data_IF_054495382939
#
_entry.id   IF_054495382939
#
_cell.length_a   1.000
_cell.length_b   1.000
_cell.length_c   1.000
_cell.angle_alpha   90.00
_cell.angle_beta   90.00
_cell.angle_gamma   90.00
#
_symmetry.space_group_name_H-M   'P 1'
#
loop_
_entity.id
_entity.type
_entity.pdbx_description
1 polymer ?
#
# COMPACT_ATOMS: atom_id res chain seq x y z
N UNK A 1 -0.36 -8.92 -21.66
CA UNK A 1 -1.48 -7.84 -20.59
C UNK A 1 -3.04 -8.41 -20.65
N UNK A 2 -3.36 -9.72 -21.08
CA UNK A 2 -4.43 -9.92 -21.27
C UNK A 2 -5.09 -10.72 -20.59
N UNK A 3 -4.83 -11.49 -19.37
CA UNK A 3 -5.40 -12.02 -18.82
C UNK A 3 -5.97 -11.27 -16.98
N UNK A 4 -5.26 -10.58 -16.62
CA UNK A 4 -5.84 -10.05 -15.50
C UNK A 4 -7.31 -8.78 -15.59
N UNK A 5 -7.37 -8.71 -16.57
CA UNK A 5 -8.65 -8.48 -16.95
C UNK A 5 -9.62 -9.23 -16.97
N UNK A 6 -9.54 -10.30 -17.15
CA UNK A 6 -10.97 -11.78 -17.14
C UNK A 6 -11.10 -12.02 -15.81
N UNK A 7 -10.30 -11.55 -14.82
CA UNK A 7 -10.66 -11.82 -13.34
C UNK A 7 -11.74 -10.77 -12.70
N UNK A 8 -11.56 -9.61 -12.81
CA UNK A 8 -12.17 -8.72 -12.47
C UNK A 8 -13.91 -8.89 -12.59
N UNK A 9 -14.16 -9.43 -14.15
CA UNK A 9 -15.16 -9.59 -14.64
C UNK A 9 -16.29 -10.53 -14.01
N UNK A 10 -15.48 -11.66 -13.85
CA UNK A 10 -16.35 -13.30 -12.83
C UNK A 10 -17.11 -12.86 -11.94
N UNK A 11 -16.34 -11.83 -10.69
CA UNK A 11 -17.02 -11.24 -9.41
C UNK A 11 -18.09 -10.79 -9.13
N UNK A 12 -18.76 -10.02 -10.70
CA UNK A 12 -20.29 -9.29 -10.87
C UNK A 12 -21.17 -10.27 -10.25
N UNK A 13 -21.61 -11.34 -10.54
CA UNK A 13 -22.56 -12.10 -10.50
C UNK A 13 -23.22 -12.94 -8.75
N UNK A 14 -21.86 -13.46 -7.93
CA UNK A 14 -22.25 -13.63 -6.47
C UNK A 14 -22.48 -12.23 -5.51
N UNK A 15 -21.71 -10.97 -5.89
CA UNK A 15 -21.84 -10.29 -5.15
C UNK A 15 -23.55 -9.72 -4.75
N UNK A 16 -24.51 -9.64 -6.04
CA UNK A 16 -25.59 -8.95 -6.18
C UNK A 16 -26.50 -10.25 -5.49
N UNK A 17 -25.97 -11.63 -5.21
CA UNK A 17 -26.69 -12.71 -4.72
C UNK A 17 -26.93 -12.42 -2.87
N UNK A 18 -26.13 -11.72 -2.63
CA UNK A 18 -25.92 -11.60 -0.90
C UNK A 18 -26.57 -10.34 -0.48
N UNK A 19 -27.28 -10.08 -1.22
CA UNK A 19 -28.44 -8.60 -0.81
C UNK A 19 -29.36 -8.59 -1.30
N UNK A 20 -30.08 -9.09 -0.14
CA UNK A 20 -31.85 -9.17 -0.78
C UNK A 20 -32.30 -7.95 -0.80
N UNK A 21 -33.48 -7.29 -1.02
CA UNK A 21 -33.92 -6.00 -1.74
C UNK A 21 -34.56 -5.48 -0.72
N UNK A 22 -34.98 -6.92 0.39
CA UNK A 22 -35.81 -6.41 1.93
C UNK A 22 -35.05 -6.74 3.12
N UNK A 23 -33.83 -7.01 3.22
CA UNK A 23 -32.73 -7.26 4.20
C UNK A 23 -31.56 -5.98 3.91
N UNK A 24 -31.27 -5.58 2.75
CA UNK A 24 -30.05 -5.18 2.63
C UNK A 24 -29.44 -4.00 3.34
N UNK A 25 -30.58 -3.16 3.90
CA UNK A 25 -29.93 -2.17 4.37
C UNK A 25 -28.87 -2.15 5.48
N UNK A 26 -29.84 -3.33 6.55
CA UNK A 26 -28.98 -3.94 7.62
C UNK A 26 -27.93 -4.92 7.21
N UNK A 27 -27.72 -5.21 6.54
CA UNK A 27 -26.64 -6.50 5.88
C UNK A 27 -25.78 -5.12 5.35
N UNK A 28 -25.84 -3.93 4.70
CA UNK A 28 -25.11 -3.37 4.36
C UNK A 28 -24.14 -2.30 5.63
N UNK A 29 -25.26 -2.07 6.39
CA UNK A 29 -24.67 -0.73 7.70
C UNK A 29 -24.11 -1.81 8.30
N UNK A 30 -23.97 -3.51 8.76
CA UNK A 30 -23.26 -4.75 9.13
C UNK A 30 -21.66 -4.53 8.63
N UNK A 31 -21.76 -4.39 7.08
CA UNK A 31 -20.50 -4.75 6.55
C UNK A 31 -19.70 -3.20 6.43
N UNK A 32 -20.49 -2.25 6.15
CA UNK A 32 -19.42 -1.11 6.50
C UNK A 32 -18.85 -0.79 7.70
N UNK A 33 -19.52 -0.87 8.67
CA UNK A 33 -18.98 -0.55 10.22
C UNK A 33 -17.89 -1.82 10.34
N UNK A 34 -17.96 -3.16 9.90
CA UNK A 34 -16.97 -4.25 10.42
C UNK A 34 -15.70 -4.08 8.82
N UNK A 35 -15.63 -3.15 8.32
CA UNK A 35 -15.08 -3.07 7.16
C UNK A 35 -14.15 -1.97 7.41
N UNK A 36 -14.52 -0.64 7.78
CA UNK A 36 -14.26 0.50 8.05
C UNK A 36 -13.63 0.44 9.58
N UNK A 37 -14.29 0.22 10.83
CA UNK A 37 -13.47 -0.09 11.92
C UNK A 37 -12.42 -1.46 12.55
N UNK A 38 -12.74 -2.07 11.34
CA UNK A 38 -11.96 -3.67 11.96
C UNK A 38 -10.93 -3.89 10.10
N UNK A 39 -11.46 -3.62 9.40
CA UNK A 39 -10.58 -3.71 7.94
C UNK A 39 -9.67 -2.75 7.57
N UNK A 40 -10.23 -1.54 7.69
CA UNK A 40 -9.20 -0.60 6.71
C UNK A 40 -8.30 0.08 8.33
N UNK A 41 -8.83 0.17 9.74
CA UNK A 41 -7.98 0.66 10.68
C UNK A 41 -7.15 -0.38 11.08
N UNK A 42 -7.39 -1.70 10.98
CA UNK A 42 -5.62 -2.07 11.41
C UNK A 42 -4.86 -2.51 10.24
N UNK A 43 -5.33 -2.69 8.94
CA UNK A 43 -4.53 -2.13 7.98
C UNK A 43 -3.58 -1.17 7.79
N UNK A 44 -4.37 0.23 8.29
CA UNK A 44 -3.28 1.60 8.07
C UNK A 44 -2.47 1.37 9.59
N UNK A 45 -2.95 0.71 10.62
CA UNK A 45 -1.76 0.52 11.56
C UNK A 45 -0.45 -0.07 11.68
N UNK A 46 -1.27 -1.49 10.71
CA UNK A 46 0.25 -2.43 10.46
C UNK A 46 1.18 -1.45 9.44
N UNK A 47 0.64 -0.46 8.62
CA UNK A 47 1.02 0.02 7.43
C UNK A 47 1.77 1.16 8.15
N UNK A 48 1.57 1.66 9.04
CA UNK A 48 2.15 2.62 9.86
C UNK A 48 3.24 2.37 10.85
N UNK A 49 3.01 0.76 11.21
CA UNK A 49 4.44 -0.02 12.43
C UNK A 49 5.12 0.07 11.16
N UNK A 50 4.76 -0.52 10.21
CA UNK A 50 5.83 -1.23 8.83
C UNK A 50 6.63 -0.11 8.61
N UNK A 51 6.30 0.60 8.02
CA UNK A 51 6.68 1.72 6.63
C UNK A 51 7.42 2.75 8.15
N UNK A 52 6.76 2.99 9.15
CA UNK A 52 7.12 3.79 10.03
C UNK A 52 8.55 3.50 11.48
N UNK A 53 8.14 2.36 11.56
CA UNK A 53 9.07 1.97 12.81
C UNK A 53 9.74 1.16 12.39
N UNK A 54 9.79 0.11 11.71
CA UNK A 54 10.25 -1.06 10.95
C UNK A 54 11.35 -0.69 9.85
N UNK A 55 10.65 -0.04 8.94
CA UNK A 55 11.57 0.09 7.63
C UNK A 55 12.44 1.60 7.92
N UNK A 56 11.81 2.61 8.71
CA UNK A 56 12.27 3.59 9.31
C UNK A 56 12.35 4.65 7.96
N UNK A 57 11.33 4.48 6.85
CA UNK A 57 11.42 5.06 5.69
C UNK A 57 10.87 6.43 5.26
N UNK A 58 10.56 7.04 6.92
CA UNK A 58 9.42 8.31 6.35
C UNK A 58 10.04 9.56 5.61
N UNK A 59 10.95 9.42 5.91
CA UNK A 59 11.94 10.89 5.05
C UNK A 59 12.14 10.82 3.77
N UNK A 60 12.03 9.45 3.31
CA UNK A 60 12.18 9.34 1.72
C UNK A 60 10.58 9.72 1.18
N UNK A 61 9.60 9.46 1.78
CA UNK A 61 8.28 9.71 1.53
C UNK A 61 8.19 10.84 1.55
N UNK A 62 8.39 11.63 2.57
CA UNK A 62 8.82 13.20 2.93
C UNK A 62 9.18 13.93 1.64
N UNK A 63 9.84 13.42 1.31
CA UNK A 63 11.05 14.04 -0.15
C UNK A 63 10.27 13.83 -0.99
N UNK A 64 10.17 12.64 -1.27
CA UNK A 64 8.98 12.72 -2.54
C UNK A 64 7.48 13.28 -2.72
N UNK A 65 6.60 13.41 -1.54
CA UNK A 65 5.81 14.64 -1.42
C UNK A 65 6.65 15.49 -1.74
N UNK A 66 7.41 16.01 -1.45
CA UNK A 66 7.84 17.60 -1.55
C UNK A 66 8.38 17.65 -2.80
N UNK A 67 8.44 16.72 -3.63
CA UNK A 67 9.24 16.96 -5.02
C UNK A 67 7.89 16.70 -6.01
N UNK A 68 6.85 16.33 -5.73
CA UNK A 68 5.67 16.64 -6.43
C UNK A 68 4.63 17.58 -5.82
N UNK A 69 4.67 18.25 -4.85
CA UNK A 69 3.78 18.96 -3.50
C UNK A 69 4.49 20.77 -3.95
N UNK A 70 3.58 21.92 -3.78
CA UNK A 70 3.83 22.73 -3.75
C UNK A 70 4.09 23.75 -2.31
N UNK A 71 3.76 22.60 -1.20
CA UNK A 71 4.16 22.68 0.19
C UNK A 71 4.82 21.92 0.49
N UNK A 72 6.40 22.85 1.23
CA UNK A 72 7.20 21.96 1.79
C UNK A 72 6.80 21.17 3.28
N UNK A 73 6.68 19.59 3.45
CA UNK A 73 6.74 19.17 4.47
C UNK A 73 8.26 18.98 5.41
N UNK A 74 7.88 19.97 6.69
CA UNK A 74 8.58 19.79 7.68
C UNK A 74 8.95 18.28 8.47
N UNK A 75 9.42 18.04 9.75
CA UNK A 75 9.55 17.07 10.38
C UNK A 75 8.12 16.96 11.43
N UNK A 76 7.56 17.95 11.40
CA UNK A 76 6.18 18.15 12.12
C UNK A 76 5.61 16.85 11.15
N UNK A 77 5.93 16.51 10.29
CA UNK A 77 4.76 15.61 9.11
C UNK A 77 5.18 14.22 9.69
N UNK A 78 6.36 13.58 10.37
CA UNK A 78 6.69 12.80 10.62
C UNK A 78 6.23 12.28 12.18
N UNK A 79 6.05 13.28 12.84
CA UNK A 79 5.07 13.00 14.35
C UNK A 79 3.92 13.17 13.94
N UNK A 80 3.14 13.28 12.68
CA UNK A 80 2.07 13.44 12.78
C UNK A 80 1.82 12.01 11.90
N UNK A 81 2.62 11.27 11.56
CA UNK A 81 2.11 10.02 10.63
C UNK A 81 2.41 9.21 11.96
N UNK A 82 3.57 9.28 12.90
CA UNK A 82 4.14 8.31 13.58
C UNK A 82 3.14 8.70 15.11
N UNK A 83 2.79 9.21 15.27
CA UNK A 83 2.10 9.33 16.47
C UNK A 83 1.11 9.63 16.75
N UNK A 84 0.14 10.81 15.68
CA UNK A 84 -0.44 11.20 15.90
C UNK A 84 -2.15 10.31 15.18
N UNK A 85 -1.40 9.95 13.92
CA UNK A 85 -2.40 9.33 12.95
C UNK A 85 -2.75 8.12 13.76
N UNK A 86 -1.72 7.08 14.19
CA UNK A 86 -2.01 5.71 15.24
C UNK A 86 -2.26 5.72 16.25
N UNK A 87 -2.37 7.11 17.19
CA UNK A 87 -3.37 7.42 18.35
C UNK A 87 -4.77 7.62 18.01
N UNK A 88 -5.31 8.49 17.25
CA UNK A 88 -6.11 8.34 16.86
C UNK A 88 -7.16 7.52 16.41
N UNK A 89 -6.11 6.89 15.55
CA UNK A 89 -6.95 5.07 14.94
C UNK A 89 -6.87 4.20 15.58
N UNK A 90 -5.78 4.22 16.87
CA UNK A 90 -6.09 3.61 17.88
C UNK A 90 -7.18 3.58 18.89
N UNK A 91 -7.57 4.88 19.20
CA UNK A 91 -8.28 4.88 20.01
C UNK A 91 -9.54 4.49 19.87
N UNK A 92 -10.16 5.09 18.36
CA UNK A 92 -11.31 4.78 17.77
C UNK A 92 -11.80 3.59 17.47
N UNK A 93 -10.63 2.58 17.20
CA UNK A 93 -10.21 0.96 17.19
C UNK A 93 -10.93 0.21 18.44
N UNK A 94 -10.38 0.89 19.69
CA UNK A 94 -10.37 -0.03 20.66
C UNK A 94 -11.60 0.17 21.50
N UNK A 95 -12.26 1.99 21.39
CA UNK A 95 -13.40 1.69 21.61
C UNK A 95 -14.78 1.47 20.98
N UNK A 96 -14.36 1.03 19.64
CA UNK A 96 -15.43 0.05 18.97
C UNK A 96 -15.31 -1.63 18.84
N UNK A 97 -14.27 -1.91 19.35
CA UNK A 97 -14.15 -3.11 19.99
C UNK A 97 -14.61 -3.58 21.09
N UNK A 98 -14.50 -2.12 22.24
CA UNK A 98 -15.20 -2.63 23.51
C UNK A 98 -16.86 -2.69 22.93
N UNK A 99 -17.13 -1.30 22.51
CA UNK A 99 -18.95 -1.35 22.19
C UNK A 99 -19.31 -2.85 21.82
N UNK A 100 -18.43 -3.26 20.69
CA UNK A 100 -18.57 -4.71 19.77
C UNK A 100 -18.61 -5.76 20.79
N UNK A 101 -17.82 -5.80 21.64
CA UNK A 101 -18.27 -6.79 22.54
C UNK A 101 -18.68 -6.69 23.96
N UNK A 102 -18.96 -6.06 24.50
CA UNK A 102 -20.26 -5.27 25.73
C UNK A 102 -21.35 -5.39 24.84
N UNK A 103 -21.41 -4.72 24.18
CA UNK A 103 -23.36 -4.41 23.95
C UNK A 103 -24.02 -5.61 22.84
N UNK A 104 -22.99 -5.99 21.88
CA UNK A 104 -23.14 -6.81 20.87
C UNK A 104 -23.66 -6.02 19.98
N UNK A 105 -23.58 -6.64 18.76
CA UNK A 105 -24.05 -5.71 17.44
C UNK A 105 -25.27 -5.07 17.18
N UNK A 106 -25.99 -3.98 18.23
CA UNK A 106 -27.47 -3.47 17.77
C UNK A 106 -28.69 -4.99 18.25
N UNK A 107 -28.11 -5.74 18.90
CA UNK A 107 -29.14 -7.06 19.19
C UNK A 107 -29.63 -7.61 17.79
N UNK A 108 -28.57 -7.49 16.56
CA UNK A 108 -29.04 -8.40 15.81
C UNK A 108 -29.08 -9.59 15.86
N UNK A 109 -29.55 -10.80 15.01
CA UNK A 109 -29.08 -12.17 14.92
C UNK A 109 -27.32 -12.33 15.13
N UNK A 110 -26.87 -13.48 15.99
CA UNK A 110 -25.19 -13.68 16.19
C UNK A 110 -25.55 -13.97 15.03
N UNK A 111 -25.58 -15.00 14.44
CA UNK A 111 -25.70 -15.54 13.11
C UNK A 111 -25.14 -14.83 11.82
N UNK A 112 -25.94 -13.43 11.56
CA UNK A 112 -25.84 -12.61 10.72
C UNK A 112 -24.66 -11.79 10.64
N UNK A 113 -23.34 -11.23 12.42
CA UNK A 113 -22.75 -11.00 12.50
C UNK A 113 -21.60 -11.73 11.95
N UNK A 114 -21.56 -13.02 12.95
CA UNK A 114 -20.70 -14.25 12.42
C UNK A 114 -20.76 -14.53 11.18
N UNK A 115 -21.89 -14.50 9.97
CA UNK A 115 -21.39 -14.61 8.57
C UNK A 115 -20.66 -13.23 7.58
N UNK A 116 -21.38 -12.05 7.98
CA UNK A 116 -20.90 -11.17 7.33
C UNK A 116 -20.18 -9.99 8.05
N UNK A 117 -19.65 -10.44 9.15
CA UNK A 117 -18.60 -9.27 9.64
C UNK A 117 -17.13 -10.26 9.65
N UNK A 118 -17.20 -11.69 10.28
CA UNK A 118 -16.42 -12.44 10.43
C UNK A 118 -15.70 -13.18 8.83
N UNK A 119 -16.95 -13.36 8.57
CA UNK A 119 -16.84 -14.44 7.06
C UNK A 119 -16.12 -13.40 6.11
N UNK A 120 -16.61 -12.20 5.88
CA UNK A 120 -15.92 -11.16 5.11
C UNK A 120 -14.59 -10.54 5.35
N UNK A 121 -14.11 -10.39 6.82
CA UNK A 121 -12.79 -10.24 7.41
C UNK A 121 -12.37 -11.56 7.01
N UNK A 122 -12.00 -12.78 7.16
CA UNK A 122 -11.39 -13.86 6.43
C UNK A 122 -11.52 -13.66 4.95
N UNK A 123 -12.18 -13.62 4.33
CA UNK A 123 -12.16 -13.32 3.10
C UNK A 123 -10.92 -12.07 2.65
N UNK A 124 -11.00 -11.21 3.37
CA UNK A 124 -10.46 -9.57 2.77
C UNK A 124 -9.12 -10.39 3.26
N UNK A 125 -8.58 -10.98 4.16
CA UNK A 125 -7.12 -10.87 4.77
C UNK A 125 -7.01 -12.09 4.02
N UNK A 126 -7.64 -13.47 3.97
CA UNK A 126 -7.02 -14.34 3.19
C UNK A 126 -6.45 -13.92 1.70
N UNK A 127 -7.33 -13.39 0.97
CA UNK A 127 -7.80 -12.81 0.00
C UNK A 127 -6.37 -12.18 -0.59
N UNK A 128 -5.98 -10.86 0.58
CA UNK A 128 -4.70 -10.47 0.57
C UNK A 128 -3.18 -10.88 0.86
N UNK A 129 -3.52 -12.02 1.54
CA UNK A 129 -2.52 -13.30 1.90
C UNK A 129 -2.13 -13.89 0.19
N UNK A 130 -3.31 -14.43 -0.25
CA UNK A 130 -3.10 -15.15 -1.46
C UNK A 130 -2.62 -14.45 -2.67
N UNK A 131 -2.59 -13.06 -2.57
CA UNK A 131 -2.28 -11.90 -3.56
C UNK A 131 -1.33 -11.71 -2.91
N UNK A 132 -0.90 -11.39 -1.85
CA UNK A 132 0.77 -11.47 -1.36
C UNK A 132 1.48 -12.84 -1.56
N UNK A 133 1.45 -13.56 -1.65
CA UNK A 133 2.16 -15.25 -2.33
C UNK A 133 2.34 -14.87 -4.09
N UNK A 134 1.77 -14.22 -4.79
CA UNK A 134 1.94 -13.90 -6.30
C UNK A 134 3.73 -12.97 -6.42
N UNK A 135 4.17 -14.29 -6.90
CA UNK A 135 5.31 -13.83 -6.99
C UNK A 135 5.50 -12.56 -8.52
N UNK A 136 6.23 -11.45 -7.71
CA UNK A 136 6.42 -10.54 -8.71
C UNK A 136 7.14 -10.58 -10.10
N UNK A 137 6.36 -10.17 -11.17
CA UNK A 137 7.18 -10.29 -12.57
C UNK A 137 9.25 -10.03 -12.58
N UNK A 138 9.49 -10.79 -12.55
CA UNK A 138 11.03 -10.71 -12.66
C UNK A 138 10.88 -9.91 -13.70
N UNK A 139 11.16 -8.53 -14.00
CA UNK A 139 11.64 -7.59 -15.46
C UNK A 139 11.57 -6.59 -15.46
N UNK A 140 10.79 -5.84 -14.04
CA UNK A 140 10.23 -4.72 -14.34
C UNK A 140 11.25 -3.79 -13.44
N UNK A 141 11.93 -2.50 -14.18
CA UNK A 141 12.83 -1.15 -13.53
C UNK A 141 12.14 -0.72 -12.42
N UNK A 142 12.27 -0.81 -11.33
CA UNK A 142 11.78 0.70 -10.52
C UNK A 142 12.77 1.76 -10.62
N UNK A 143 12.84 2.82 -11.16
CA UNK A 143 13.30 4.11 -11.43
C UNK A 143 12.64 4.73 -10.00
N UNK A 144 13.82 5.22 -9.19
CA UNK A 144 13.23 6.15 -8.05
C UNK A 144 13.29 7.74 -8.12
N UNK A 145 12.92 8.57 -7.70
CA UNK A 145 13.72 9.78 -7.34
C UNK A 145 15.04 9.87 -7.70
N UNK A 146 15.46 10.65 -8.01
CA UNK A 146 17.23 11.27 -8.43
C UNK A 146 17.74 11.31 -7.00
N UNK A 147 17.22 11.42 -5.70
CA UNK A 147 18.37 11.28 -4.89
C UNK A 147 18.21 10.10 -3.86
N UNK A 148 17.08 9.41 -4.34
CA UNK A 148 16.81 8.05 -3.82
C UNK A 148 16.97 6.28 -5.18
N UNK A 149 18.10 6.35 -4.73
CA UNK A 149 18.44 5.04 -5.51
C UNK A 149 18.31 3.90 -4.46
N UNK A 150 17.25 3.14 -4.97
CA UNK A 150 16.93 2.32 -4.17
C UNK A 150 17.58 0.87 -3.82
N UNK A 151 18.90 0.94 -3.42
CA UNK A 151 20.30 0.42 -2.93
C UNK A 151 20.88 -0.41 -4.33
N UNK A 152 20.18 0.18 -5.44
CA UNK A 152 20.76 -1.08 -6.76
C UNK A 152 21.75 0.08 -7.60
N UNK A 153 23.07 -0.39 -7.73
CA UNK A 153 24.11 0.11 -7.98
C UNK A 153 23.99 0.43 -9.36
N UNK A 154 23.26 1.72 -10.33
CA UNK A 154 23.22 1.96 -11.23
C UNK A 154 24.50 1.27 -12.05
N UNK A 155 25.55 0.85 -11.46
CA UNK A 155 26.92 0.86 -11.95
C UNK A 155 28.15 0.33 -11.28
N UNK A 156 28.08 -1.56 -11.28
CA UNK A 156 29.18 -1.90 -10.38
C UNK A 156 28.44 -4.05 -11.10
N UNK A 157 29.59 -4.66 -10.47
CA UNK A 157 29.31 -6.06 -9.91
C UNK A 157 27.76 -5.99 -8.96
N UNK A 158 26.66 -6.52 -10.02
CA UNK A 158 25.46 -6.42 -9.35
C UNK A 158 24.20 -6.02 -9.78
N UNK A 159 24.28 -5.06 -10.84
CA UNK A 159 23.54 -3.92 -11.86
C UNK A 159 22.74 -4.77 -12.89
N UNK A 160 21.38 -5.11 -12.34
CA UNK A 160 21.12 -5.79 -13.47
C UNK A 160 20.74 -5.93 -14.65
N UNK A 161 21.43 -4.66 -15.26
CA UNK A 161 21.80 -4.26 -16.35
C UNK A 161 23.37 -3.52 -16.53
N UNK A 162 24.24 -4.82 -17.19
CA UNK A 162 25.34 -4.24 -17.93
C UNK A 162 25.36 -2.82 -18.13
N UNK A 163 26.59 -2.22 -18.33
CA UNK A 163 26.97 -0.78 -18.19
C UNK A 163 26.59 0.14 -19.48
N UNK A 164 25.31 -0.59 -20.43
CA UNK A 164 24.43 -0.35 -21.28
C UNK A 164 23.07 1.12 -21.07
N UNK A 165 23.20 1.52 -19.47
CA UNK A 165 22.23 2.18 -19.78
C UNK A 165 22.75 3.82 -19.42
N UNK A 166 22.14 4.19 -20.42
CA UNK A 166 22.72 6.17 -19.90
C UNK A 166 21.66 6.48 -18.88
N UNK A 167 22.37 7.09 -17.85
CA UNK A 167 21.95 7.28 -16.70
C UNK A 167 21.32 8.97 -17.28
N UNK A 168 19.77 9.12 -17.62
CA UNK A 168 19.13 9.82 -17.87
C UNK A 168 19.11 11.54 -16.68
N UNK A 169 19.85 11.45 -15.90
CA UNK A 169 20.49 12.56 -15.01
C UNK A 169 21.80 12.81 -15.41
N UNK A 170 22.73 12.28 -16.14
CA UNK A 170 23.92 13.13 -16.09
C UNK A 170 23.87 14.01 -16.75
N UNK A 171 25.12 14.89 -16.34
CA UNK A 171 25.04 15.97 -17.20
C UNK A 171 26.10 15.93 -18.03
N UNK A 172 25.61 16.79 -19.61
CA UNK A 172 26.19 16.26 -21.10
C UNK A 172 27.51 16.01 -21.13
N UNK A 173 28.33 17.18 -19.78
CA UNK A 173 29.84 17.37 -19.23
C UNK A 173 30.01 16.31 -18.82
N UNK A 174 29.26 15.62 -17.85
CA UNK A 174 29.84 14.29 -17.24
C UNK A 174 29.65 13.18 -18.21
N UNK A 175 28.40 12.62 -19.15
CA UNK A 175 28.77 11.88 -20.19
C UNK A 175 29.51 12.00 -21.24
N UNK A 176 30.12 13.30 -21.61
CA UNK A 176 31.82 13.41 -22.26
C UNK A 176 32.84 13.13 -21.73
N UNK A 177 32.90 13.75 -19.96
CA UNK A 177 33.89 13.39 -19.82
C UNK A 177 34.04 12.00 -19.91
N UNK A 178 33.05 11.32 -18.95
CA UNK A 178 33.08 9.77 -19.64
C UNK A 178 33.36 8.74 -20.88
N UNK A 179 32.92 9.46 -21.68
CA UNK A 179 33.19 9.27 -23.06
C UNK A 179 34.50 9.48 -23.67
N UNK A 180 35.02 10.61 -23.41
CA UNK A 180 36.68 11.14 -22.93
C UNK A 180 37.47 9.81 -22.42
N UNK A 181 36.91 9.47 -21.05
CA UNK A 181 38.25 8.48 -20.43
C UNK A 181 37.91 6.66 -21.11
N UNK A 182 36.78 7.07 -21.82
CA UNK A 182 35.96 5.32 -22.22
C UNK A 182 36.65 5.70 -24.07
N UNK A 183 37.76 6.38 -23.74
CA UNK A 183 37.75 6.29 -25.63
C UNK A 183 37.13 6.12 -26.98
N UNK A 184 35.63 6.62 -26.53
CA UNK A 184 34.45 6.43 -26.97
C UNK A 184 33.71 7.62 -28.04
N UNK A 185 34.75 8.61 -28.06
CA UNK A 185 34.35 10.21 -28.34
C UNK A 185 34.55 10.04 -30.00
N UNK A 186 35.46 9.28 -30.55
CA UNK A 186 35.82 9.17 -32.15
C UNK A 186 35.45 8.41 -32.73
N UNK A 187 34.44 7.17 -32.43
CA UNK A 187 33.89 6.32 -33.63
C UNK A 187 32.36 6.64 -33.64
#
# INVERSE_FOLDING_TARGET
>A
MSRCRLCLCGLRGPVARVFPVSTGLATLDIVDKFVNVIGIVVIAVVAIIVIGWVLRRLPELRQHVNQIGSLQLGRWWDFCLLVLTPLVLGTTFVLEIITLVRDGYEGYPTVKVAIFGWGLAVLFYGGALLMSRVPWPRGTILDGPPVSDYGVPLTGKGAPFGQHLDNPYESIRDRERRLEVAGLKEA
#
